data_IF_386394587932
#
_entry.id   IF_386394587932
#
_cell.length_a   1.000
_cell.length_b   1.000
_cell.length_c   1.000
_cell.angle_alpha   90.00
_cell.angle_beta   90.00
_cell.angle_gamma   90.00
#
_symmetry.space_group_name_H-M   'P 1'
#
loop_
_entity.id
_entity.type
_entity.pdbx_description
1 polymer ?
#
# COMPACT_ATOMS: atom_id res chain seq x y z
N UNK A 1 9.72 5.85 21.42
CA UNK A 1 10.49 4.87 20.55
C UNK A 1 9.63 4.41 18.99
N UNK A 2 10.11 4.85 17.87
CA UNK A 2 9.62 4.48 16.86
C UNK A 2 9.00 3.10 16.71
N UNK A 3 7.69 2.63 16.80
CA UNK A 3 8.21 1.40 16.43
C UNK A 3 8.16 1.08 14.57
N UNK A 4 9.27 0.24 14.79
CA UNK A 4 9.24 0.03 12.90
C UNK A 4 8.77 -1.12 13.21
N UNK A 5 7.49 -1.11 12.32
CA UNK A 5 6.32 -2.39 12.18
C UNK A 5 6.60 -2.55 11.23
N UNK A 6 7.41 -3.96 11.21
CA UNK A 6 7.39 -4.56 9.47
C UNK A 6 5.81 -5.64 8.82
N UNK A 7 5.37 -4.66 8.26
CA UNK A 7 4.29 -5.38 8.05
C UNK A 7 5.31 -6.58 6.70
N UNK A 8 4.38 -7.36 6.14
CA UNK A 8 4.89 -8.49 5.21
C UNK A 8 4.96 -7.52 4.10
N UNK A 9 6.21 -7.00 3.80
CA UNK A 9 6.81 -5.87 2.51
C UNK A 9 7.19 -7.33 1.42
N UNK A 10 7.07 -8.43 1.92
CA UNK A 10 8.07 -9.45 1.36
C UNK A 10 6.46 -9.90 -0.04
N UNK A 11 5.77 -10.19 0.70
CA UNK A 11 4.59 -10.51 -0.17
C UNK A 11 3.64 -9.33 -0.97
N UNK A 12 4.17 -7.81 -0.50
CA UNK A 12 4.34 -6.78 -1.62
C UNK A 12 5.52 -6.64 -2.75
N UNK A 13 7.05 -6.91 -2.26
CA UNK A 13 7.72 -7.39 -3.27
C UNK A 13 7.58 -8.44 -4.30
N UNK A 14 7.15 -9.40 -3.63
CA UNK A 14 7.04 -10.36 -4.45
C UNK A 14 5.60 -10.23 -5.64
N UNK A 15 4.30 -10.16 -5.23
CA UNK A 15 3.59 -9.74 -6.46
C UNK A 15 3.69 -8.39 -6.98
N UNK A 16 4.71 -7.26 -6.80
CA UNK A 16 5.10 -6.29 -7.73
C UNK A 16 6.09 -6.98 -8.61
N UNK A 17 6.79 -7.87 -8.40
CA UNK A 17 7.66 -8.27 -8.78
C UNK A 17 7.19 -9.35 -10.53
N UNK A 18 6.32 -10.23 -9.62
CA UNK A 18 5.04 -10.69 -10.82
C UNK A 18 4.64 -10.01 -11.22
N UNK A 19 3.54 -9.14 -11.35
CA UNK A 19 3.10 -8.04 -12.30
C UNK A 19 3.89 -7.49 -13.01
N UNK A 20 5.28 -6.79 -12.74
CA UNK A 20 6.26 -6.37 -13.85
C UNK A 20 6.99 -7.34 -14.70
N UNK A 21 6.53 -8.39 -14.61
CA UNK A 21 7.18 -9.29 -15.90
C UNK A 21 5.98 -9.47 -16.88
N UNK A 22 4.54 -8.68 -16.46
CA UNK A 22 3.51 -8.67 -17.87
C UNK A 22 3.32 -7.44 -17.86
N UNK A 23 4.05 -6.28 -17.08
CA UNK A 23 3.35 -4.92 -17.33
C UNK A 23 4.66 -3.87 -17.04
N UNK A 24 4.90 -2.59 -17.47
CA UNK A 24 5.79 -1.70 -16.80
C UNK A 24 5.46 -1.00 -15.68
N UNK A 25 5.92 -0.29 -15.11
CA UNK A 25 6.20 0.69 -14.07
C UNK A 25 4.80 1.88 -14.00
N UNK A 26 5.09 2.12 -15.53
CA UNK A 26 3.99 3.51 -16.26
C UNK A 26 2.52 2.70 -16.23
N UNK A 27 2.58 1.41 -16.16
CA UNK A 27 0.87 0.56 -16.67
C UNK A 27 0.88 0.74 -15.18
N UNK A 28 1.60 0.28 -14.31
CA UNK A 28 1.12 0.06 -12.55
C UNK A 28 0.80 1.14 -11.96
N UNK A 29 1.64 2.67 -12.30
CA UNK A 29 0.98 3.53 -12.09
C UNK A 29 -0.35 4.26 -12.76
N UNK A 30 -0.63 3.72 -13.71
CA UNK A 30 -1.87 4.44 -14.57
C UNK A 30 -2.72 3.45 -13.84
N UNK A 31 -2.78 1.55 -13.57
CA UNK A 31 -3.83 0.85 -13.20
C UNK A 31 -4.40 0.85 -11.65
N UNK A 32 -2.91 1.64 -10.71
CA UNK A 32 -2.92 1.38 -9.64
C UNK A 32 -3.24 3.06 -8.76
N UNK A 33 -3.36 3.67 -10.01
CA UNK A 33 -3.71 5.22 -9.79
C UNK A 33 -2.45 5.74 -9.01
N UNK A 34 -1.31 4.94 -8.52
CA UNK A 34 -0.55 5.25 -7.46
C UNK A 34 1.08 5.88 -8.30
N UNK A 35 1.48 7.02 -7.83
CA UNK A 35 2.66 7.26 -8.76
C UNK A 35 3.90 6.56 -8.55
N UNK A 36 4.50 6.60 -9.85
CA UNK A 36 5.74 5.43 -10.29
C UNK A 36 7.03 5.60 -8.98
N UNK A 37 7.45 6.71 -7.94
CA UNK A 37 8.33 6.95 -7.37
C UNK A 37 7.43 6.23 -5.99
N UNK A 38 6.38 6.07 -5.71
CA UNK A 38 5.90 5.56 -4.82
C UNK A 38 6.05 3.60 -5.41
N UNK A 39 5.78 3.25 -5.63
CA UNK A 39 6.08 2.01 -6.55
C UNK A 39 6.99 1.40 -6.36
N UNK A 40 8.21 2.65 -6.92
CA UNK A 40 9.54 2.30 -6.52
C UNK A 40 9.93 2.08 -4.88
N UNK A 41 9.50 2.75 -4.21
CA UNK A 41 9.59 2.85 -2.71
C UNK A 41 9.50 1.28 -2.08
N UNK A 42 7.95 0.77 -2.84
CA UNK A 42 7.62 -0.19 -2.45
C UNK A 42 8.79 -1.67 -2.84
N UNK A 43 9.42 -1.46 -3.69
CA UNK A 43 10.27 -2.40 -4.39
C UNK A 43 11.34 -2.01 -3.65
N UNK A 44 11.78 -1.04 -2.95
CA UNK A 44 13.02 -0.80 -2.45
C UNK A 44 13.49 -0.47 -0.90
N UNK A 45 12.61 -0.06 -0.50
CA UNK A 45 12.34 0.29 1.07
C UNK A 45 12.18 -0.89 1.77
N UNK A 46 12.89 -1.31 3.29
CA UNK A 46 12.30 -2.64 3.55
C UNK A 46 11.33 -2.62 4.83
N UNK A 47 10.77 -0.79 5.20
CA UNK A 47 9.58 -0.38 5.16
C UNK A 47 8.79 1.05 4.49
N UNK A 48 8.12 0.39 3.37
CA UNK A 48 7.66 1.34 2.90
C UNK A 48 6.53 2.18 3.15
N UNK A 49 6.71 3.75 3.02
CA UNK A 49 4.98 3.78 3.40
C UNK A 49 3.96 3.56 2.27
N UNK A 50 2.64 3.39 2.76
CA UNK A 50 1.89 2.86 2.48
C UNK A 50 0.27 3.90 3.53
N UNK A 51 -0.44 4.14 2.38
CA UNK A 51 -1.68 4.23 3.27
C UNK A 51 -3.17 3.78 2.67
N UNK A 52 -3.81 4.52 3.27
CA UNK A 52 -5.28 3.30 3.62
C UNK A 52 -5.75 2.93 1.63
N UNK A 53 -5.46 4.44 0.93
CA UNK A 53 -5.64 4.44 -0.09
C UNK A 53 -4.65 3.47 -1.32
N UNK A 54 -3.59 3.73 -0.95
CA UNK A 54 -2.84 2.60 -1.32
C UNK A 54 -3.41 1.36 -1.72
N UNK A 55 -4.02 0.86 -0.08
CA UNK A 55 -4.74 -0.46 0.11
C UNK A 55 -6.00 -0.81 -0.65
N UNK A 56 -6.76 0.56 -0.92
CA UNK A 56 -7.75 0.45 -1.81
C UNK A 56 -7.22 -0.25 -3.39
N UNK A 57 -6.55 0.64 -3.63
CA UNK A 57 -6.32 0.65 -4.55
C UNK A 57 -5.65 -0.52 -5.20
N UNK A 58 -4.67 -1.39 -4.67
CA UNK A 58 -4.24 -2.94 -4.31
C UNK A 58 -5.61 -3.92 -4.18
N UNK A 59 -6.39 -3.61 -3.51
CA UNK A 59 -7.88 -4.15 -3.27
C UNK A 59 -8.84 -3.98 -4.82
N UNK A 60 -8.64 -3.53 -5.09
CA UNK A 60 -9.72 -2.72 -6.26
C UNK A 60 -9.09 -3.64 -7.36
N UNK A 61 -7.60 -3.42 -7.58
CA UNK A 61 -6.59 -4.18 -8.54
C UNK A 61 -6.87 -5.73 -8.88
N UNK A 62 -6.90 -5.94 -7.82
CA UNK A 62 -6.62 -7.83 -6.82
C UNK A 62 -8.47 -8.50 -7.05
N UNK A 63 -9.09 -7.49 -7.28
CA UNK A 63 -10.61 -8.14 -7.21
C UNK A 63 -10.81 -8.39 -5.80
N UNK A 64 -10.59 -8.06 -4.83
CA UNK A 64 -10.21 -8.75 -3.62
C UNK A 64 -11.05 -7.27 -2.41
N UNK A 65 -11.69 -7.09 -1.02
CA UNK A 65 -11.61 -6.81 -0.22
C UNK A 65 -10.94 -5.82 0.35
N UNK A 66 -10.20 -4.89 1.14
CA UNK A 66 -9.77 -4.32 1.92
C UNK A 66 -9.07 -4.89 3.13
N UNK A 67 -9.99 -5.52 3.60
CA UNK A 67 -9.68 -7.14 4.63
C UNK A 67 -8.90 -7.56 4.35
N UNK A 68 -8.95 -8.47 3.07
CA UNK A 68 -8.28 -9.41 2.45
C UNK A 68 -6.68 -9.23 2.26
N UNK A 69 -6.70 -7.41 1.58
CA UNK A 69 -5.73 -7.01 1.11
C UNK A 69 -4.73 -6.76 2.67
N UNK A 70 -5.91 -6.40 3.66
CA UNK A 70 -5.04 -6.33 5.18
C UNK A 70 -4.50 -7.49 5.53
N UNK A 71 -5.10 -8.70 5.35
CA UNK A 71 -5.15 -9.71 5.81
C UNK A 71 -3.60 -10.57 5.15
N UNK A 72 -3.72 -10.32 3.59
CA UNK A 72 -2.49 -11.00 2.68
C UNK A 72 -1.26 -9.80 2.93
N UNK A 73 -1.16 -8.35 3.30
CA UNK A 73 -0.45 -7.71 3.72
C UNK A 73 0.18 -8.28 5.23
N UNK A 74 -0.23 -8.91 5.84
CA UNK A 74 -0.21 -9.57 7.13
C UNK A 74 -0.26 -8.38 8.28
N UNK A 75 -0.83 -7.22 7.75
CA UNK A 75 -1.10 -6.15 8.57
C UNK A 75 -2.13 -6.34 10.03
N UNK A 76 -1.29 -5.93 11.11
CA UNK A 76 -2.14 -6.37 11.79
C UNK A 76 -3.66 -5.11 12.59
N UNK A 77 -4.48 -5.57 13.50
CA UNK A 77 -5.44 -4.31 13.87
C UNK A 77 -4.89 -3.26 14.09
N UNK A 78 -3.90 -2.76 14.79
CA UNK A 78 -3.22 -1.53 15.27
C UNK A 78 -2.49 -0.68 13.81
N UNK A 79 -2.45 -1.26 12.88
CA UNK A 79 -1.90 -0.47 11.90
C UNK A 79 -3.00 -0.23 11.35
N UNK A 80 -3.75 -1.03 10.91
CA UNK A 80 -5.10 -0.70 10.22
C UNK A 80 -5.38 0.21 10.72
N UNK A 81 -5.98 0.44 11.87
CA UNK A 81 -6.59 1.89 13.13
C UNK A 81 -5.38 3.23 12.72
N UNK A 82 -4.52 3.40 12.66
CA UNK A 82 -3.69 4.00 12.42
C UNK A 82 -3.55 4.23 10.71
N UNK A 83 -3.79 3.64 10.21
CA UNK A 83 -3.98 4.17 8.76
C UNK A 83 -5.28 4.75 8.11
N UNK A 84 -6.51 4.61 9.12
CA UNK A 84 -6.93 5.02 9.55
C UNK A 84 -7.60 6.17 9.69
N UNK A 85 -6.96 6.68 11.27
CA UNK A 85 -6.61 7.83 11.63
C UNK A 85 -5.66 9.26 11.00
N UNK A 86 -4.70 8.30 10.02
CA UNK A 86 -4.27 9.26 9.32
C UNK A 86 -5.35 9.96 8.06
N UNK A 87 -5.95 8.77 7.57
CA UNK A 87 -6.86 9.07 6.65
C UNK A 87 -7.73 9.87 7.04
N UNK A 88 -8.01 10.25 8.17
CA UNK A 88 -9.09 10.71 8.56
C UNK A 88 -8.80 12.33 8.95
N UNK A 89 -7.48 12.43 9.43
CA UNK A 89 -6.68 13.19 9.64
C UNK A 89 -6.08 14.54 8.49
N UNK A 90 -5.41 13.23 8.04
CA UNK A 90 -5.49 13.99 6.47
C UNK A 90 -6.38 14.70 5.83
N UNK A 91 -7.97 14.01 5.30
CA UNK A 91 -8.59 14.52 5.42
C UNK A 91 -9.53 16.16 5.96
N UNK A 92 -8.85 16.11 6.68
CA UNK A 92 -9.10 17.12 8.21
C UNK A 92 -8.37 18.13 7.46
N UNK A 93 -6.90 18.21 7.46
CA UNK A 93 -5.93 18.82 6.72
C UNK A 93 -5.86 19.76 5.92
N UNK A 94 -6.70 18.83 5.07
CA UNK A 94 -6.85 19.38 2.90
C UNK A 94 -7.93 20.37 2.96
N UNK A 95 -8.84 20.49 4.51
CA UNK A 95 -10.09 21.41 4.16
C UNK A 95 -9.49 22.80 5.03
N UNK A 96 -8.36 23.35 4.85
CA UNK A 96 -8.08 24.49 5.40
C UNK A 96 -7.37 25.32 4.14
#
# INVERSE_FOLDING_TARGET
MQNYYPWNTQALVDWLNQELRYRTKQDLEAVLGVERHVIKSWLTQPSPAITLTHLRAIADYKGSSVDQTISWLGLQPAHVQELVDQDVSGARASLR
#
